data_IF_149457719116
#
_entry.id   IF_149457719116
#
_cell.length_a   1.000
_cell.length_b   1.000
_cell.length_c   1.000
_cell.angle_alpha   90.00
_cell.angle_beta   90.00
_cell.angle_gamma   90.00
#
_symmetry.space_group_name_H-M   'P 1'
#
loop_
_entity.id
_entity.type
_entity.pdbx_description
1 polymer ?
#
# COMPACT_ATOMS: atom_id res chain seq x y z
N UNK A 1 55.50 -17.09 -23.67
CA UNK A 1 54.04 -17.08 -24.14
C UNK A 1 53.51 -15.96 -23.78
N UNK A 2 52.84 -14.98 -24.41
CA UNK A 2 52.60 -13.88 -24.10
C UNK A 2 50.91 -13.61 -24.12
N UNK A 3 50.22 -13.38 -23.03
CA UNK A 3 48.91 -13.31 -22.99
C UNK A 3 48.72 -12.36 -23.83
N UNK A 4 47.59 -12.03 -24.60
CA UNK A 4 47.34 -10.83 -25.15
C UNK A 4 45.79 -10.52 -24.20
N UNK A 5 46.15 -9.69 -23.57
CA UNK A 5 45.03 -8.62 -22.60
C UNK A 5 44.07 -8.32 -23.95
N UNK A 6 42.51 -9.18 -23.99
CA UNK A 6 41.93 -8.72 -24.45
C UNK A 6 41.32 -7.05 -23.51
N UNK A 7 41.27 -6.42 -24.27
CA UNK A 7 40.74 -5.24 -23.51
C UNK A 7 39.10 -4.75 -24.05
N UNK A 8 38.25 -4.52 -23.06
CA UNK A 8 36.79 -3.67 -23.56
C UNK A 8 36.94 -2.45 -24.31
N UNK A 9 35.68 -2.97 -25.71
CA UNK A 9 35.61 -2.10 -26.34
C UNK A 9 35.16 -0.39 -26.25
N UNK A 10 35.42 0.30 -26.25
CA UNK A 10 34.15 1.49 -26.52
C UNK A 10 32.94 1.32 -27.16
N UNK A 11 32.99 0.74 -28.23
CA UNK A 11 31.52 0.55 -28.70
C UNK A 11 31.00 -0.60 -28.42
N UNK A 12 31.88 -1.89 -27.53
CA UNK A 12 30.81 -2.87 -26.75
C UNK A 12 30.37 -2.19 -25.51
N UNK A 13 30.88 -1.42 -24.62
CA UNK A 13 29.90 -0.73 -23.82
C UNK A 13 29.20 0.27 -24.09
N UNK A 14 29.08 1.07 -25.49
CA UNK A 14 27.95 1.64 -25.77
C UNK A 14 26.94 1.10 -25.55
N UNK A 15 27.28 -0.27 -26.69
CA UNK A 15 25.81 -0.98 -27.00
C UNK A 15 25.33 -1.40 -25.74
N UNK A 16 25.99 -2.02 -24.53
CA UNK A 16 25.81 -2.12 -23.30
C UNK A 16 24.56 -1.36 -22.50
N UNK A 17 25.18 -0.71 -22.64
CA UNK A 17 24.48 0.75 -21.89
C UNK A 17 23.54 0.87 -22.84
N UNK A 18 23.37 1.06 -23.73
CA UNK A 18 22.10 1.35 -24.74
C UNK A 18 20.91 0.26 -24.61
N UNK A 19 21.29 -1.02 -24.30
CA UNK A 19 20.67 -2.17 -24.06
C UNK A 19 19.99 -1.82 -22.35
N UNK A 20 20.95 -1.14 -21.48
CA UNK A 20 20.65 -1.39 -20.25
C UNK A 20 19.35 0.07 -20.45
N UNK A 21 19.51 1.13 -20.98
CA UNK A 21 18.61 2.24 -20.65
C UNK A 21 17.05 1.85 -21.55
N UNK A 22 17.12 0.78 -22.60
CA UNK A 22 16.03 0.64 -23.58
C UNK A 22 15.11 -0.26 -22.07
N UNK A 23 15.82 -1.17 -21.34
CA UNK A 23 15.16 -2.51 -20.13
C UNK A 23 14.76 -1.35 -18.89
N UNK A 24 15.62 -0.61 -18.84
CA UNK A 24 15.42 0.05 -17.03
C UNK A 24 14.01 0.94 -17.55
N UNK A 25 13.25 1.61 -18.82
CA UNK A 25 12.49 2.48 -19.08
C UNK A 25 11.43 1.66 -18.76
N UNK A 26 11.19 0.23 -18.84
CA UNK A 26 10.36 -0.44 -18.66
C UNK A 26 10.27 -1.20 -17.70
N UNK A 27 11.06 -1.71 -17.04
CA UNK A 27 11.69 -2.68 -15.93
C UNK A 27 11.63 -1.82 -14.86
N UNK A 28 11.81 -0.89 -14.74
CA UNK A 28 11.69 0.57 -13.63
C UNK A 28 9.74 0.57 -12.98
N UNK A 29 9.44 0.89 -13.53
CA UNK A 29 8.28 1.74 -13.51
C UNK A 29 7.28 0.52 -13.25
N UNK A 30 7.63 -0.94 -13.71
CA UNK A 30 6.89 -1.89 -13.89
C UNK A 30 6.58 -2.22 -12.60
N UNK A 31 8.07 -2.61 -11.95
CA UNK A 31 8.59 -2.86 -10.62
C UNK A 31 8.19 -1.88 -9.57
N UNK A 32 7.95 -0.72 -9.27
CA UNK A 32 7.23 0.23 -8.63
C UNK A 32 5.79 0.31 -8.24
N UNK A 33 5.43 -0.34 -9.14
CA UNK A 33 3.15 -0.51 -9.91
C UNK A 33 3.31 -1.89 -8.56
N UNK A 34 4.28 -2.75 -8.64
CA UNK A 34 4.06 -4.12 -8.20
C UNK A 34 4.43 -4.38 -6.67
N UNK A 35 5.50 -3.10 -5.89
CA UNK A 35 5.66 -2.91 -5.10
C UNK A 35 4.59 -2.00 -4.21
N UNK A 36 3.98 -1.00 -4.74
CA UNK A 36 2.75 -0.23 -5.10
C UNK A 36 1.63 -1.09 -4.20
N UNK A 37 1.37 -1.79 -5.38
CA UNK A 37 0.27 -2.77 -5.10
C UNK A 37 0.01 -3.71 -3.89
N UNK A 38 1.58 -4.24 -3.54
CA UNK A 38 1.90 -5.21 -2.44
C UNK A 38 1.52 -4.74 -1.38
N UNK A 39 1.99 -3.61 -1.19
CA UNK A 39 2.11 -2.46 0.18
C UNK A 39 0.34 -2.08 0.21
N UNK A 40 -0.35 -1.86 -0.96
CA UNK A 40 -1.80 -1.53 -0.65
C UNK A 40 -2.43 -2.61 -0.21
N UNK A 41 -2.29 -3.78 -0.74
CA UNK A 41 -2.99 -5.78 0.29
C UNK A 41 -2.32 -5.69 1.49
N UNK A 42 -1.04 -5.46 1.54
CA UNK A 42 -0.52 -5.18 3.26
C UNK A 42 -1.47 -4.21 4.36
N UNK A 43 -1.71 -2.94 3.98
CA UNK A 43 -2.17 -1.76 3.83
C UNK A 43 -4.00 -2.70 4.50
N UNK A 44 -4.47 -3.00 3.52
CA UNK A 44 -5.66 -3.35 3.52
C UNK A 44 -5.99 -4.34 4.33
N UNK A 45 -5.33 -5.48 4.19
CA UNK A 45 -5.43 -5.92 5.02
C UNK A 45 -4.82 -6.20 6.85
N UNK A 46 -4.40 -5.15 7.02
CA UNK A 46 -4.07 -4.75 8.36
C UNK A 46 -5.18 -3.90 8.90
N UNK A 47 -5.92 -2.98 8.13
CA UNK A 47 -7.34 -2.42 8.20
C UNK A 47 -8.58 -3.11 8.44
N UNK A 48 -8.45 -4.64 7.60
CA UNK A 48 -8.87 -5.26 8.15
C UNK A 48 -9.34 -6.17 9.38
N UNK A 49 -7.72 -6.20 9.72
CA UNK A 49 -7.93 -7.16 11.58
C UNK A 49 -8.33 -6.07 12.49
N UNK A 50 -7.82 -4.50 12.21
CA UNK A 50 -8.54 -3.55 12.71
C UNK A 50 -9.99 -3.82 12.85
N UNK A 51 -10.62 -3.62 11.93
CA UNK A 51 -12.15 -4.24 11.91
C UNK A 51 -12.81 -5.51 12.12
N UNK A 52 -12.11 -6.59 12.50
CA UNK A 52 -12.28 -7.58 13.28
C UNK A 52 -12.09 -7.53 14.55
N UNK A 53 -11.13 -6.76 15.53
CA UNK A 53 -11.33 -6.08 16.44
C UNK A 53 -12.24 -5.47 16.96
N UNK A 54 -12.71 -4.00 15.92
CA UNK A 54 -14.46 -3.66 16.09
C UNK A 54 -15.22 -4.52 16.29
N UNK A 55 -15.43 -5.88 15.58
CA UNK A 55 -16.63 -6.46 16.25
C UNK A 55 -16.93 -6.65 17.19
N UNK A 56 -15.58 -8.08 18.01
CA UNK A 56 -15.31 -8.27 18.75
C UNK A 56 -15.73 -7.33 20.15
N UNK A 57 -15.27 -6.33 19.95
CA UNK A 57 -15.06 -4.19 20.72
C UNK A 57 -16.93 -4.61 21.02
N UNK A 58 -17.52 -4.85 20.02
CA UNK A 58 -19.03 -4.23 20.00
C UNK A 58 -19.84 -5.69 20.70
N UNK A 59 -19.17 -6.60 20.28
CA UNK A 59 -20.05 -7.77 21.52
C UNK A 59 -19.72 -7.46 22.71
N UNK A 60 -18.60 -6.98 23.08
CA UNK A 60 -18.90 -6.94 24.43
C UNK A 60 -19.13 -5.60 25.60
N UNK A 61 -18.94 -4.79 24.34
CA UNK A 61 -19.74 -3.12 24.46
C UNK A 61 -20.60 -2.77 24.34
N UNK A 62 -21.19 -3.67 23.08
CA UNK A 62 -22.51 -3.25 23.09
C UNK A 62 -22.33 -1.72 22.14
N UNK A 63 -20.99 -1.55 21.57
CA UNK A 63 -21.18 -0.20 21.10
C UNK A 63 -19.66 0.32 20.74
N UNK A 64 -19.53 0.91 19.01
CA UNK A 64 -18.28 0.99 19.10
C UNK A 64 -17.64 2.23 19.59
N UNK A 65 -18.49 3.61 19.99
CA UNK A 65 -17.62 4.52 20.42
C UNK A 65 -16.75 4.32 21.58
N UNK A 66 -15.56 4.81 22.11
CA UNK A 66 -14.92 4.73 22.76
C UNK A 66 -13.53 3.84 22.33
N UNK A 67 -13.78 2.80 21.32
CA UNK A 67 -12.87 1.60 21.00
C UNK A 67 -11.51 2.58 20.73
N UNK A 68 -10.29 2.11 21.35
CA UNK A 68 -9.35 2.30 20.98
C UNK A 68 -8.81 1.00 20.25
N UNK A 69 -7.77 1.44 18.95
CA UNK A 69 -7.61 0.55 17.82
C UNK A 69 -5.54 -0.04 19.26
N UNK A 70 -5.95 -1.35 18.72
CA UNK A 70 -5.02 -1.72 19.27
C UNK A 70 -3.00 -1.63 18.44
N UNK A 71 -2.58 -1.33 19.01
CA UNK A 71 -1.36 -1.40 18.19
C UNK A 71 -0.59 -3.16 17.79
N UNK A 72 -0.80 -3.58 16.90
CA UNK A 72 -0.73 -4.93 16.32
C UNK A 72 0.83 -4.71 15.37
N UNK A 73 1.37 -5.88 15.45
CA UNK A 73 2.25 -6.22 14.20
C UNK A 73 2.43 -5.67 13.38
N UNK A 74 1.12 -5.84 12.61
CA UNK A 74 0.70 -5.67 11.24
C UNK A 74 1.07 -4.11 11.10
N UNK A 75 0.37 -2.78 12.14
CA UNK A 75 0.55 -1.46 12.32
C UNK A 75 1.69 -0.78 12.02
N UNK A 76 2.67 -2.01 13.00
CA UNK A 76 4.03 -1.53 13.04
C UNK A 76 4.91 -1.91 11.52
N UNK A 77 4.31 -2.98 10.67
CA UNK A 77 5.16 -3.46 9.83
C UNK A 77 4.20 -2.71 8.37
N UNK A 78 3.47 -2.13 8.66
CA UNK A 78 2.68 -0.70 7.78
C UNK A 78 3.39 0.70 8.05
N UNK A 79 4.08 0.90 9.03
CA UNK A 79 4.10 1.99 9.55
C UNK A 79 4.74 2.92 8.48
N UNK A 80 5.75 2.34 8.27
CA UNK A 80 6.42 3.41 6.59
C UNK A 80 5.36 4.05 5.37
N UNK A 81 4.52 2.95 5.17
CA UNK A 81 3.64 3.16 4.18
C UNK A 81 2.25 3.59 4.29
N UNK A 82 1.79 3.44 5.66
CA UNK A 82 0.18 3.51 5.44
C UNK A 82 0.13 3.61 7.78
N UNK A 83 -0.94 4.74 7.53
CA UNK A 83 -1.43 4.85 8.86
C UNK A 83 -2.60 4.34 8.82
N UNK A 84 -3.15 3.35 9.82
CA UNK A 84 -4.42 2.86 9.93
C UNK A 84 -4.95 3.43 11.00
N UNK A 85 -5.82 3.62 11.48
CA UNK A 85 -6.80 5.28 11.82
C UNK A 85 -8.30 4.97 11.71
N UNK A 86 -9.27 6.07 12.59
CA UNK A 86 -10.62 5.94 12.24
C UNK A 86 -10.53 6.85 11.50
N UNK A 87 -11.90 7.26 10.40
CA UNK A 87 -11.63 8.37 9.68
C UNK A 87 -12.43 9.60 10.49
N UNK A 88 -13.07 9.08 11.22
CA UNK A 88 -13.68 9.88 12.22
C UNK A 88 -14.07 8.94 13.37
N UNK A 89 -14.17 9.87 14.81
CA UNK A 89 -14.24 8.84 15.80
C UNK A 89 -15.63 8.27 15.81
N UNK A 90 -15.47 6.79 16.39
CA UNK A 90 -16.47 5.65 16.00
C UNK A 90 -17.55 6.32 17.11
N UNK A 91 -18.97 6.17 16.36
CA UNK A 91 -20.13 6.06 16.83
C UNK A 91 -20.61 4.89 17.55
N UNK A 92 -22.12 5.15 18.34
CA UNK A 92 -22.25 3.52 19.13
C UNK A 92 -22.53 2.48 17.88
N UNK A 93 -23.18 2.55 16.90
CA UNK A 93 -23.19 2.08 16.42
C UNK A 93 -22.52 2.00 14.57
N UNK A 94 -21.72 2.62 14.37
CA UNK A 94 -20.96 3.13 13.18
C UNK A 94 -19.20 3.56 13.45
N UNK A 95 -18.41 3.44 12.23
CA UNK A 95 -17.39 3.64 12.41
C UNK A 95 -16.83 3.05 10.86
N UNK A 96 -15.75 4.28 10.55
CA UNK A 96 -15.03 3.79 9.19
C UNK A 96 -13.78 4.05 9.76
N UNK A 97 -12.85 2.78 9.55
CA UNK A 97 -11.32 2.33 9.22
C UNK A 97 -10.84 3.13 7.77
N UNK A 98 -9.77 3.58 8.20
CA UNK A 98 -8.87 4.07 6.66
C UNK A 98 -7.78 3.22 7.05
N UNK A 99 -6.83 2.99 6.13
CA UNK A 99 -5.42 3.12 5.45
C UNK A 99 -4.90 4.16 4.81
N UNK A 100 -4.66 5.41 5.37
CA UNK A 100 -3.96 6.37 4.54
C UNK A 100 -2.54 5.99 4.48
N UNK A 101 -2.59 6.67 2.85
CA UNK A 101 -1.05 6.18 2.48
C UNK A 101 -0.29 7.25 2.43
N UNK A 102 1.39 6.49 3.10
CA UNK A 102 2.27 7.80 3.77
C UNK A 102 3.20 7.75 2.54
N UNK A 103 4.30 8.75 2.53
CA UNK A 103 5.54 8.63 1.74
C UNK A 103 5.46 8.40 0.25
N UNK A 104 6.55 7.54 -0.11
CA UNK A 104 6.80 7.23 -1.57
C UNK A 104 5.37 6.74 -1.98
N UNK A 105 4.26 5.91 -1.36
CA UNK A 105 3.43 4.91 -1.66
C UNK A 105 2.00 6.19 -1.58
N UNK A 106 2.09 7.48 -0.79
CA UNK A 106 1.43 8.22 -1.16
C UNK A 106 1.29 9.13 -2.58
N UNK A 107 2.28 9.43 -2.99
CA UNK A 107 3.22 9.72 -4.28
C UNK A 107 2.67 8.82 -5.47
N UNK A 108 2.61 7.61 -5.11
CA UNK A 108 2.79 6.55 -6.48
C UNK A 108 1.70 6.12 -6.49
N UNK A 109 0.46 5.33 -5.63
CA UNK A 109 -0.54 4.69 -5.46
C UNK A 109 -2.12 6.58 -5.54
N UNK A 110 -1.81 7.27 -6.15
CA UNK A 110 -2.70 8.44 -6.76
C UNK A 110 -4.00 7.55 -7.35
N UNK A 111 -3.74 6.60 -8.16
CA UNK A 111 -5.38 5.94 -8.24
C UNK A 111 -6.32 5.14 -6.86
N UNK A 112 -5.54 4.75 -5.83
CA UNK A 112 -6.34 4.77 -4.61
C UNK A 112 -6.35 5.28 -3.65
N UNK A 113 -5.33 6.04 -3.45
CA UNK A 113 -5.49 6.99 -2.40
C UNK A 113 -5.35 5.82 -0.78
N UNK A 114 -6.38 7.03 -0.17
CA UNK A 114 -6.73 6.16 0.92
C UNK A 114 -8.14 5.31 1.00
N UNK A 115 -7.27 3.90 1.39
CA UNK A 115 -8.55 2.63 1.39
C UNK A 115 -9.15 2.90 2.68
N UNK A 116 -10.66 2.65 2.97
CA UNK A 116 -11.72 2.86 4.08
C UNK A 116 -12.12 1.65 3.76
N UNK A 117 -13.08 1.10 5.09
CA UNK A 117 -13.96 0.26 5.10
C UNK A 117 -15.09 0.48 6.20
N UNK A 118 -16.25 0.78 6.38
CA UNK A 118 -16.82 0.85 7.67
C UNK A 118 -17.47 -0.38 8.42
N UNK A 119 -18.30 -0.37 8.78
CA UNK A 119 -19.15 -1.36 9.79
C UNK A 119 -20.23 -2.21 9.65
N UNK A 120 -20.43 -2.05 7.81
CA UNK A 120 -21.17 -2.61 6.90
C UNK A 120 -19.88 -3.37 5.80
N UNK A 121 -18.87 -3.38 6.01
CA UNK A 121 -17.92 -4.14 4.89
C UNK A 121 -18.08 -3.00 3.68
N UNK A 122 -18.59 -1.93 3.60
CA UNK A 122 -18.42 -1.37 2.61
C UNK A 122 -17.17 -0.01 2.30
N UNK A 123 -16.37 -0.65 1.42
CA UNK A 123 -14.97 -0.50 1.17
C UNK A 123 -14.97 1.15 -0.20
N UNK A 124 -14.21 2.00 0.59
CA UNK A 124 -14.03 2.57 -0.38
C UNK A 124 -12.93 3.22 -0.57
N UNK A 125 -12.59 4.37 -1.32
CA UNK A 125 -10.97 5.15 -2.03
C UNK A 125 -11.31 6.31 -2.48
N UNK A 126 -10.11 7.18 -2.16
CA UNK A 126 -10.23 8.94 -1.87
C UNK A 126 -9.51 8.83 -3.98
N UNK A 127 -9.08 8.14 -4.36
CA UNK A 127 -7.81 8.26 -5.50
C UNK A 127 -8.84 8.43 -6.93
N UNK A 128 -8.17 8.56 -7.91
CA UNK A 128 -9.15 8.87 -9.20
C UNK A 128 -9.82 7.63 -9.45
N UNK A 129 -9.49 6.22 -9.11
CA UNK A 129 -10.33 5.17 -9.03
C UNK A 129 -11.69 4.85 -8.49
N UNK A 130 -12.38 6.31 -8.21
CA UNK A 130 -13.45 6.27 -7.55
C UNK A 130 -14.78 5.26 -7.51
N UNK A 131 -14.52 5.15 -9.19
CA UNK A 131 -15.67 3.94 -9.52
C UNK A 131 -15.13 2.36 -9.45
N UNK A 132 -14.36 2.21 -9.44
CA UNK A 132 -13.46 1.09 -9.87
C UNK A 132 -12.48 0.38 -7.77
N UNK A 133 -13.23 1.14 -7.11
CA UNK A 133 -12.80 0.34 -5.78
C UNK A 133 -12.11 -0.98 -5.24
N UNK A 134 -12.87 -2.22 -6.44
CA UNK A 134 -12.42 -3.20 -6.92
C UNK A 134 -10.64 -3.67 -7.48
N UNK A 135 -10.19 -2.65 -8.08
CA UNK A 135 -8.89 -2.54 -8.72
C UNK A 135 -7.73 -2.02 -7.38
N UNK A 136 -8.31 -1.92 -6.50
CA UNK A 136 -7.15 -0.75 -5.12
C UNK A 136 -7.61 -2.58 -4.24
N UNK A 137 -8.57 -3.16 -4.17
CA UNK A 137 -8.86 -4.18 -2.75
C UNK A 137 -8.48 -5.36 -3.07
#
# INVERSE_FOLDING_TARGET
MRSSMKGFTLIELMVVVAIIGILASIGYPSYISHVVKARRVAGATCMMEMAQFMERYYTTKMKYAGAKLPQTACVTEVADHYTIGFSADPGDTSYTLAATPQGAQASKDGQCGTLSVNQAGVKAVTGSAGSDVKQCF
#
